data_IF_771763827734
#
_entry.id   IF_771763827734
#
_cell.length_a   1.000
_cell.length_b   1.000
_cell.length_c   1.000
_cell.angle_alpha   90.00
_cell.angle_beta   90.00
_cell.angle_gamma   90.00
#
_symmetry.space_group_name_H-M   'P 1'
#
loop_
_entity.id
_entity.type
_entity.pdbx_description
1 polymer ?
#
# COMPACT_ATOMS: atom_id res chain seq x y z
N UNK A 1 18.47 53.83 -19.16
CA UNK A 1 20.30 53.20 -18.82
C UNK A 1 20.20 52.82 -17.68
N UNK A 2 20.23 51.60 -17.62
CA UNK A 2 20.61 50.38 -16.10
C UNK A 2 19.81 49.03 -16.56
N UNK A 3 20.65 48.31 -17.42
CA UNK A 3 20.06 47.22 -17.16
C UNK A 3 21.50 46.28 -17.38
N UNK A 4 21.98 45.95 -16.50
CA UNK A 4 23.13 44.82 -16.53
C UNK A 4 23.63 44.83 -14.72
N UNK A 5 22.76 43.31 -14.83
CA UNK A 5 22.90 42.57 -13.16
C UNK A 5 22.09 41.23 -13.16
N UNK A 6 21.91 40.80 -14.28
CA UNK A 6 20.94 39.08 -14.00
C UNK A 6 22.25 38.03 -14.29
N UNK A 7 22.93 37.95 -14.57
CA UNK A 7 23.61 36.46 -14.77
C UNK A 7 24.39 36.14 -13.56
N UNK A 8 24.63 36.81 -12.25
CA UNK A 8 25.47 36.11 -11.23
C UNK A 8 24.71 35.29 -10.47
N UNK A 9 23.12 35.75 -10.28
CA UNK A 9 22.52 34.06 -9.32
C UNK A 9 21.84 33.49 -9.92
N UNK A 10 22.23 33.19 -11.10
CA UNK A 10 21.77 31.72 -12.12
C UNK A 10 22.86 30.74 -11.80
N UNK A 11 23.82 31.34 -11.50
CA UNK A 11 24.91 30.49 -11.50
C UNK A 11 25.04 30.08 -10.31
N UNK A 12 24.75 30.85 -9.50
CA UNK A 12 25.03 30.65 -7.60
C UNK A 12 24.04 29.09 -7.18
N UNK A 13 22.56 29.27 -7.72
CA UNK A 13 21.58 28.60 -7.81
C UNK A 13 21.75 26.76 -8.22
N UNK A 14 22.67 26.94 -9.37
CA UNK A 14 23.15 25.63 -9.60
C UNK A 14 23.83 25.31 -9.15
N UNK A 15 25.02 25.68 -8.49
CA UNK A 15 26.11 25.31 -7.63
C UNK A 15 25.25 25.01 -5.97
N UNK A 16 24.53 24.99 -5.92
CA UNK A 16 23.92 24.55 -4.32
C UNK A 16 23.09 23.24 -4.85
N UNK A 17 22.66 22.92 -6.41
CA UNK A 17 21.58 21.38 -6.20
C UNK A 17 23.08 20.38 -6.49
N UNK A 18 24.14 20.62 -6.57
CA UNK A 18 25.55 19.96 -6.90
C UNK A 18 25.18 18.80 -5.46
N UNK A 19 25.11 19.05 -4.34
CA UNK A 19 25.04 18.46 -3.49
C UNK A 19 23.99 17.07 -3.33
N UNK A 20 24.39 16.20 -4.51
CA UNK A 20 23.71 15.00 -3.88
C UNK A 20 24.51 14.14 -2.90
N UNK A 21 23.87 14.22 -1.71
CA UNK A 21 24.27 13.69 -0.94
C UNK A 21 24.18 11.76 -1.04
N UNK A 22 25.93 11.66 -1.06
CA UNK A 22 25.97 9.95 -1.91
C UNK A 22 25.77 9.21 -0.53
N UNK A 23 24.39 8.99 -0.49
CA UNK A 23 23.70 7.85 0.32
C UNK A 23 24.57 6.43 0.19
N UNK A 24 25.27 6.27 1.24
CA UNK A 24 26.09 5.22 1.29
C UNK A 24 25.17 3.93 0.96
N UNK A 25 24.80 2.96 -0.43
CA UNK A 25 24.23 2.00 -0.21
C UNK A 25 24.62 1.00 1.00
N UNK A 26 24.03 1.52 2.33
CA UNK A 26 24.14 0.14 2.88
C UNK A 26 23.65 -1.19 2.23
N UNK A 27 24.29 -2.53 2.14
CA UNK A 27 23.38 -3.18 1.51
C UNK A 27 22.07 -3.65 2.51
N UNK A 28 21.56 -4.42 2.12
CA UNK A 28 20.22 -4.65 2.80
C UNK A 28 20.45 -5.72 3.89
N UNK A 29 20.16 -5.81 4.82
CA UNK A 29 20.36 -6.62 6.05
C UNK A 29 19.03 -8.15 5.41
N UNK A 30 19.47 -9.42 5.78
CA UNK A 30 18.70 -10.23 5.65
C UNK A 30 17.53 -10.09 5.88
N UNK A 31 16.78 -9.25 7.11
CA UNK A 31 15.88 -9.15 7.63
C UNK A 31 14.65 -8.06 6.37
N UNK A 32 15.44 -7.27 6.13
CA UNK A 32 14.77 -6.62 4.52
C UNK A 32 14.38 -7.30 3.30
N UNK A 33 15.96 -8.11 3.30
CA UNK A 33 15.93 -9.15 2.06
C UNK A 33 14.61 -10.30 2.18
N UNK A 34 14.41 -10.67 3.26
CA UNK A 34 13.20 -11.42 3.27
C UNK A 34 11.72 -10.62 3.36
N UNK A 35 11.77 -9.66 3.56
CA UNK A 35 10.42 -8.79 3.72
C UNK A 35 10.20 -8.79 2.44
N UNK A 36 11.55 -8.58 1.22
CA UNK A 36 11.15 -7.91 -0.26
C UNK A 36 11.43 -9.13 -0.90
N UNK A 37 10.89 -10.51 -0.36
CA UNK A 37 11.26 -11.85 -0.92
C UNK A 37 12.66 -12.34 -1.77
N UNK A 38 13.87 -11.73 -1.71
CA UNK A 38 15.02 -11.48 -1.92
C UNK A 38 15.52 -12.76 -1.63
N UNK A 39 16.40 -13.83 -1.84
CA UNK A 39 17.28 -14.42 -1.50
C UNK A 39 17.99 -13.92 -0.34
N UNK A 40 18.25 -14.87 0.96
CA UNK A 40 19.27 -14.17 1.89
C UNK A 40 20.60 -14.17 1.44
N UNK A 41 21.47 -13.26 2.02
CA UNK A 41 22.57 -13.02 1.88
C UNK A 41 23.52 -13.75 2.52
N UNK A 42 24.70 -14.44 1.87
CA UNK A 42 25.60 -15.61 2.61
C UNK A 42 26.00 -14.30 3.53
N UNK A 43 25.90 -15.86 5.09
CA UNK A 43 26.35 -14.99 5.85
C UNK A 43 27.78 -14.64 6.54
N UNK A 44 28.02 -13.29 6.29
CA UNK A 44 29.54 -12.84 5.66
C UNK A 44 30.04 -12.61 7.33
N UNK A 45 30.89 -13.95 7.75
CA UNK A 45 31.72 -14.10 8.92
C UNK A 45 32.35 -13.48 8.68
N UNK A 46 32.81 -12.02 9.73
CA UNK A 46 33.81 -11.30 9.22
C UNK A 46 35.17 -11.76 9.73
N UNK A 47 35.89 -12.35 8.95
CA UNK A 47 37.36 -12.78 9.35
C UNK A 47 38.05 -11.68 9.58
N UNK A 48 38.52 -12.26 11.68
CA UNK A 48 39.80 -11.91 12.21
C UNK A 48 39.44 -10.39 12.88
N UNK A 49 38.49 -10.59 13.87
CA UNK A 49 39.14 -9.26 15.06
C UNK A 49 40.29 -9.38 15.05
N UNK A 50 41.53 -8.32 14.88
CA UNK A 50 42.60 -8.58 15.15
C UNK A 50 42.73 -8.99 16.84
N UNK A 51 43.67 -10.02 17.41
CA UNK A 51 43.49 -10.28 18.61
C UNK A 51 42.89 -11.00 19.62
N UNK A 52 41.53 -11.55 18.45
CA UNK A 52 41.11 -12.84 18.93
C UNK A 52 41.86 -14.26 18.02
N UNK A 53 42.56 -14.87 18.74
CA UNK A 53 42.46 -15.97 18.59
C UNK A 53 41.20 -16.98 18.46
N UNK A 54 41.01 -17.93 17.30
CA UNK A 54 39.70 -18.35 17.22
C UNK A 54 39.72 -19.55 18.80
N UNK A 55 38.61 -19.77 19.19
CA UNK A 55 38.87 -20.38 20.96
C UNK A 55 38.64 -22.17 20.31
N UNK A 56 39.74 -22.19 20.86
CA UNK A 56 39.79 -23.87 20.75
C UNK A 56 38.73 -24.59 20.95
N UNK A 57 37.91 -25.26 19.94
CA UNK A 57 36.56 -26.13 20.71
C UNK A 57 37.37 -27.34 20.77
N UNK A 58 37.69 -27.30 22.64
CA UNK A 58 38.13 -28.81 23.39
C UNK A 58 37.05 -29.55 22.90
N UNK A 59 37.12 -30.55 22.15
CA UNK A 59 36.04 -31.83 21.95
C UNK A 59 35.60 -32.36 23.19
N UNK A 60 34.51 -31.81 23.94
CA UNK A 60 33.97 -32.57 24.90
C UNK A 60 33.80 -33.93 24.77
N UNK A 61 34.38 -34.61 25.52
CA UNK A 61 34.54 -36.06 25.56
C UNK A 61 32.71 -36.37 25.98
N UNK A 62 31.86 -36.40 25.10
CA UNK A 62 30.46 -36.38 25.53
C UNK A 62 30.89 -38.41 25.72
N UNK A 63 30.64 -38.01 27.37
CA UNK A 63 29.96 -39.66 27.94
C UNK A 63 28.91 -39.82 27.64
N UNK A 64 28.64 -41.05 27.21
CA UNK A 64 27.07 -41.57 26.93
C UNK A 64 25.87 -41.77 27.78
N UNK A 65 25.58 -40.16 27.96
CA UNK A 65 24.80 -39.74 28.91
C UNK A 65 23.13 -40.66 27.71
N UNK A 66 22.55 -41.40 28.72
CA UNK A 66 21.21 -42.22 28.55
C UNK A 66 20.64 -41.31 27.70
N UNK A 67 20.19 -41.50 26.36
CA UNK A 67 19.13 -40.91 25.25
C UNK A 67 17.85 -40.76 26.13
N UNK A 68 17.84 -39.66 26.09
CA UNK A 68 16.30 -39.22 26.48
C UNK A 68 15.70 -39.87 25.49
N UNK A 69 14.78 -40.12 26.07
CA UNK A 69 13.64 -40.63 25.03
C UNK A 69 13.04 -39.91 24.34
N UNK A 70 12.73 -39.65 22.89
CA UNK A 70 12.17 -38.41 22.27
C UNK A 70 10.62 -38.42 23.34
N UNK A 71 10.76 -37.38 23.95
CA UNK A 71 9.59 -36.96 24.43
C UNK A 71 8.86 -36.53 23.55
N UNK A 72 7.97 -36.90 23.27
CA UNK A 72 6.95 -36.88 21.96
C UNK A 72 6.66 -35.20 21.92
N UNK A 73 7.75 -35.08 20.82
CA UNK A 73 7.46 -33.86 20.20
C UNK A 73 5.79 -33.24 20.25
N UNK A 74 5.26 -32.59 21.04
CA UNK A 74 3.72 -32.61 20.79
C UNK A 74 3.14 -31.77 19.63
N UNK A 75 3.01 -32.87 18.75
CA UNK A 75 2.53 -32.08 17.97
C UNK A 75 1.59 -31.36 18.33
N UNK A 76 1.94 -30.22 18.66
CA UNK A 76 1.21 -28.75 18.07
C UNK A 76 0.40 -29.09 16.77
N UNK A 77 -0.39 -29.50 17.11
CA UNK A 77 -1.56 -29.68 16.16
C UNK A 77 -1.64 -28.67 15.41
N UNK A 78 -0.88 -28.95 14.08
CA UNK A 78 -0.68 -28.11 12.68
C UNK A 78 -2.16 -27.69 11.91
N UNK A 79 -2.91 -26.95 13.39
CA UNK A 79 -4.46 -26.38 12.80
C UNK A 79 -3.80 -25.49 11.55
N UNK A 80 -4.07 -26.33 10.32
CA UNK A 80 -3.54 -25.81 9.30
C UNK A 80 -4.35 -24.43 9.21
N UNK A 81 -3.91 -23.48 8.62
CA UNK A 81 -4.23 -22.10 8.61
C UNK A 81 -5.21 -22.09 7.75
N UNK A 82 -6.86 -22.20 8.42
CA UNK A 82 -7.58 -22.31 7.21
C UNK A 82 -7.73 -21.45 6.38
N UNK A 83 -7.36 -21.52 5.22
CA UNK A 83 -7.74 -19.82 4.52
C UNK A 83 -9.15 -19.84 3.71
N UNK A 84 -10.39 -19.29 3.97
CA UNK A 84 -11.26 -18.80 3.64
C UNK A 84 -11.35 -18.08 2.16
N UNK A 85 -11.59 -18.38 1.34
CA UNK A 85 -11.78 -18.00 0.21
C UNK A 85 -12.87 -16.97 0.17
N UNK A 86 -13.36 -15.88 -0.29
CA UNK A 86 -14.67 -15.10 0.06
C UNK A 86 -14.67 -14.02 -1.66
N UNK A 87 -16.03 -13.73 -1.92
CA UNK A 87 -16.37 -13.45 -3.35
C UNK A 87 -18.26 -12.41 -2.96
N UNK A 88 -17.75 -11.30 -3.48
CA UNK A 88 -18.99 -10.50 -3.24
C UNK A 88 -19.08 -9.54 -4.03
N UNK A 89 -19.84 -8.04 -3.34
CA UNK A 89 -19.56 -6.91 -4.08
C UNK A 89 -19.18 -6.11 -2.60
N UNK A 90 -18.20 -4.75 -2.79
CA UNK A 90 -18.30 -3.83 -1.83
C UNK A 90 -19.58 -3.38 -1.49
N UNK A 91 -19.80 -3.07 -0.20
CA UNK A 91 -21.24 -2.10 0.14
C UNK A 91 -20.22 -1.14 0.84
N UNK A 92 -21.04 0.50 0.06
CA UNK A 92 -19.89 1.18 0.80
C UNK A 92 -21.54 2.05 2.37
N UNK A 93 -20.47 2.19 3.75
CA UNK A 93 -21.49 2.94 4.26
C UNK A 93 -21.08 4.21 4.42
N UNK A 94 -21.49 5.00 4.84
CA UNK A 94 -20.86 6.22 5.96
C UNK A 94 -20.65 5.59 7.51
N UNK A 95 -20.00 5.78 8.05
CA UNK A 95 -19.19 6.31 9.45
C UNK A 95 -20.58 5.74 10.32
N UNK A 96 -21.85 6.59 9.91
CA UNK A 96 -22.62 6.70 10.82
C UNK A 96 -24.05 5.20 10.25
N UNK A 97 -23.64 3.98 9.59
CA UNK A 97 -24.11 3.17 9.10
C UNK A 97 -24.84 3.54 7.58
N UNK A 98 -24.99 4.27 7.33
CA UNK A 98 -26.14 4.97 6.27
C UNK A 98 -25.58 4.53 4.94
N UNK A 99 -26.40 3.26 4.11
CA UNK A 99 -25.96 2.89 2.74
C UNK A 99 -25.86 4.04 1.73
N UNK A 100 -24.59 3.93 1.03
CA UNK A 100 -24.39 5.19 0.08
C UNK A 100 -24.70 4.17 -1.19
N UNK A 101 -24.23 3.02 -1.49
CA UNK A 101 -24.40 1.94 -2.26
C UNK A 101 -23.48 1.37 -2.68
N UNK A 102 -22.48 0.49 -3.43
CA UNK A 102 -21.84 -0.35 -4.21
C UNK A 102 -20.65 0.54 -4.86
N UNK A 103 -19.49 -0.02 -4.60
CA UNK A 103 -18.04 0.18 -5.13
C UNK A 103 -18.02 0.11 -6.84
N UNK A 104 -17.87 0.95 -7.59
CA UNK A 104 -17.93 0.66 -9.13
C UNK A 104 -16.71 1.47 -9.51
N UNK A 105 -16.64 0.68 -10.20
CA UNK A 105 -15.73 1.31 -11.43
C UNK A 105 -15.86 1.62 -12.81
N UNK A 106 -15.49 3.07 -12.82
CA UNK A 106 -16.73 4.05 -14.23
C UNK A 106 -15.84 3.24 -14.71
N UNK A 107 -16.00 3.92 -16.90
CA UNK A 107 -15.28 3.83 -17.68
C UNK A 107 -13.92 5.08 -17.87
N UNK A 108 -13.92 5.99 -16.95
CA UNK A 108 -12.82 6.55 -17.16
C UNK A 108 -11.89 6.00 -15.80
N UNK A 109 -11.90 4.61 -15.45
CA UNK A 109 -11.17 3.92 -14.21
C UNK A 109 -11.55 4.51 -13.45
N UNK A 110 -12.47 5.36 -13.09
CA UNK A 110 -12.43 6.15 -11.98
C UNK A 110 -12.81 4.84 -10.49
N UNK A 111 -12.51 4.80 -9.67
CA UNK A 111 -13.32 4.29 -8.71
C UNK A 111 -14.12 5.07 -7.32
N UNK A 112 -15.44 4.70 -7.71
CA UNK A 112 -16.21 5.31 -6.90
C UNK A 112 -17.84 4.31 -6.59
N UNK A 113 -18.55 5.51 -6.26
CA UNK A 113 -19.85 4.51 -5.83
C UNK A 113 -21.21 4.40 -6.65
N UNK A 114 -21.45 3.39 -6.60
CA UNK A 114 -22.68 3.54 -7.38
C UNK A 114 -23.88 3.66 -6.59
N UNK A 115 -24.70 4.54 -6.31
CA UNK A 115 -25.89 4.58 -5.89
C UNK A 115 -27.09 3.66 -6.44
N UNK A 116 -26.54 3.12 -7.16
CA UNK A 116 -27.98 2.15 -7.70
C UNK A 116 -29.07 2.61 -8.45
N UNK A 117 -28.75 4.13 -9.43
CA UNK A 117 -28.92 4.53 -10.44
C UNK A 117 -28.79 3.68 -11.54
N UNK A 118 -27.62 2.86 -11.50
CA UNK A 118 -27.14 2.23 -12.83
C UNK A 118 -27.30 1.02 -12.51
N UNK A 119 -26.69 -0.02 -13.87
CA UNK A 119 -27.40 -1.49 -13.94
C UNK A 119 -25.87 -2.40 -12.96
N UNK A 120 -26.47 -3.22 -12.17
CA UNK A 120 -26.10 -3.90 -11.13
C UNK A 120 -24.45 -4.39 -11.49
N UNK A 121 -24.29 -4.62 -13.14
CA UNK A 121 -23.07 -4.53 -13.93
C UNK A 121 -22.10 -3.65 -14.01
N UNK A 122 -22.45 -2.59 -13.52
CA UNK A 122 -21.32 -2.03 -13.07
C UNK A 122 -20.78 -2.06 -11.65
N UNK A 123 -21.14 -2.70 -10.85
CA UNK A 123 -20.45 -2.79 -9.42
C UNK A 123 -19.50 -3.60 -9.83
N UNK A 124 -18.58 -3.34 -8.40
CA UNK A 124 -17.39 -4.06 -8.18
C UNK A 124 -17.51 -5.08 -7.72
N UNK A 125 -17.14 -6.70 -8.86
CA UNK A 125 -17.42 -7.81 -8.26
C UNK A 125 -16.20 -8.41 -7.57
N UNK A 126 -15.82 -8.64 -6.46
CA UNK A 126 -14.39 -9.10 -5.91
C UNK A 126 -14.20 -10.10 -5.27
N UNK A 127 -13.41 -10.52 -5.33
CA UNK A 127 -12.51 -11.93 -4.33
C UNK A 127 -11.03 -12.03 -3.89
N UNK A 128 -11.49 -12.45 -2.23
CA UNK A 128 -10.02 -12.23 -1.54
C UNK A 128 -10.20 -13.70 -1.09
N UNK A 129 -8.92 -13.82 -0.37
CA UNK A 129 -8.77 -15.33 0.29
C UNK A 129 -7.76 -14.35 1.88
N UNK A 130 -8.73 -14.71 3.01
CA UNK A 130 -8.58 -14.47 4.10
C UNK A 130 -7.88 -15.83 5.08
N UNK A 131 -6.73 -15.39 5.96
CA UNK A 131 -6.85 -16.70 7.01
C UNK A 131 -7.88 -16.62 8.16
N UNK A 132 -8.21 -17.87 8.61
CA UNK A 132 -9.48 -18.04 10.06
C UNK A 132 -8.95 -16.74 11.04
N UNK A 133 -7.86 -16.36 11.09
CA UNK A 133 -7.43 -15.59 12.09
C UNK A 133 -8.12 -13.86 11.71
N UNK A 134 -8.62 -13.29 11.10
CA UNK A 134 -8.54 -12.35 10.25
C UNK A 134 -7.87 -11.16 10.26
N UNK A 135 -6.50 -11.82 11.23
CA UNK A 135 -5.29 -10.44 11.21
C UNK A 135 -4.30 -10.12 9.85
N UNK A 136 -4.63 -10.99 9.04
CA UNK A 136 -3.53 -11.08 7.96
C UNK A 136 -3.97 -9.92 6.63
N UNK A 137 -3.45 -9.14 6.20
CA UNK A 137 -3.62 -8.19 5.10
C UNK A 137 -3.53 -8.88 4.10
N UNK A 138 -4.69 -8.89 2.55
CA UNK A 138 -4.61 -9.82 2.00
C UNK A 138 -4.62 -8.41 0.30
N UNK A 139 -4.99 -9.42 -0.78
CA UNK A 139 -5.14 -8.18 -1.98
C UNK A 139 -6.90 -8.99 -2.43
N UNK A 140 -7.10 -8.04 -2.66
CA UNK A 140 -9.00 -7.61 -3.10
C UNK A 140 -8.51 -7.69 -4.70
N UNK A 141 -8.77 -9.21 -5.24
CA UNK A 141 -9.18 -9.37 -6.72
C UNK A 141 -10.27 -8.72 -6.90
N UNK A 142 -10.04 -8.01 -8.13
CA UNK A 142 -11.12 -7.27 -9.10
C UNK A 142 -11.64 -8.40 -10.23
N UNK A 143 -13.02 -9.08 -10.18
CA UNK A 143 -13.62 -10.26 -11.05
C UNK A 143 -14.26 -9.80 -11.96
N UNK A 144 -14.43 -8.26 -12.72
CA UNK A 144 -15.52 -8.20 -13.30
C UNK A 144 -15.38 -8.62 -14.56
N UNK A 145 -16.27 -8.82 -15.75
CA UNK A 145 -15.80 -9.53 -17.07
C UNK A 145 -15.24 -8.31 -18.19
N UNK A 146 -14.36 -8.36 -18.75
CA UNK A 146 -13.44 -7.14 -19.28
C UNK A 146 -12.18 -6.24 -19.03
N UNK A 147 -12.20 -6.67 -17.40
CA UNK A 147 -10.51 -5.98 -17.17
C UNK A 147 -9.81 -7.17 -17.23
N UNK A 148 -8.39 -6.88 -17.28
CA UNK A 148 -7.41 -7.58 -16.51
C UNK A 148 -7.26 -8.01 -15.19
N UNK A 149 -6.89 -9.08 -14.63
CA UNK A 149 -6.79 -9.53 -13.33
C UNK A 149 -6.03 -8.14 -12.72
N UNK A 150 -6.39 -6.95 -11.42
CA UNK A 150 -5.81 -5.92 -11.21
C UNK A 150 -6.19 -6.18 -9.61
N UNK A 151 -5.67 -5.81 -8.88
CA UNK A 151 -6.16 -5.60 -7.01
C UNK A 151 -6.43 -4.14 -7.06
N UNK A 152 -7.33 -4.02 -6.06
CA UNK A 152 -7.93 -3.04 -5.29
C UNK A 152 -6.57 -2.25 -4.27
N UNK A 153 -6.42 -1.25 -4.53
CA UNK A 153 -5.30 -0.77 -3.87
C UNK A 153 -5.44 1.04 -3.77
N UNK A 154 -3.81 1.11 -3.19
CA UNK A 154 -3.28 2.56 -3.07
C UNK A 154 -2.16 2.90 -3.73
N UNK A 155 -2.59 4.11 -4.51
CA UNK A 155 -1.14 4.70 -5.32
C UNK A 155 -1.27 6.60 -4.94
N UNK A 156 -0.10 6.91 -4.42
CA UNK A 156 0.57 7.87 -3.94
C UNK A 156 2.11 8.15 -3.58
N UNK A 157 2.59 8.90 -3.77
CA UNK A 157 4.03 8.96 -2.79
C UNK A 157 4.08 9.93 -1.66
N UNK A 158 2.36 10.38 -1.02
CA UNK A 158 2.07 10.65 -0.13
C UNK A 158 2.10 9.85 1.33
N UNK A 159 2.44 10.95 2.49
CA UNK A 159 2.85 10.14 3.42
C UNK A 159 1.37 10.85 4.53
N UNK A 160 0.30 9.28 5.09
CA UNK A 160 -0.39 10.00 5.64
C UNK A 160 0.01 9.62 7.59
N UNK A 161 -0.52 10.74 7.86
CA UNK A 161 -0.59 11.06 9.54
C UNK A 161 -1.56 11.48 10.52
N UNK A 162 -1.67 11.46 11.42
CA UNK A 162 -3.08 12.36 12.09
C UNK A 162 -2.45 13.43 12.44
N UNK A 163 -3.60 14.37 11.97
CA UNK A 163 -3.22 15.68 11.80
C UNK A 163 -2.74 16.54 10.53
N UNK A 164 -2.71 15.50 9.28
CA UNK A 164 -2.40 15.94 8.58
C UNK A 164 -3.22 15.48 6.92
N UNK A 165 -3.30 16.92 6.36
CA UNK A 165 -4.05 17.25 5.13
C UNK A 165 -3.64 16.06 3.90
N UNK A 166 -2.67 15.33 4.19
CA UNK A 166 -2.20 14.47 2.74
C UNK A 166 -3.45 13.53 2.72
N UNK A 167 -3.29 13.19 1.56
CA UNK A 167 -4.34 11.98 1.16
C UNK A 167 -3.45 11.02 0.03
N UNK A 168 -4.14 9.94 0.13
CA UNK A 168 -3.51 8.86 -0.69
C UNK A 168 -4.89 8.65 -1.69
N UNK A 169 -4.53 8.61 -2.94
CA UNK A 169 -5.63 8.08 -4.16
C UNK A 169 -5.83 6.85 -3.87
N UNK A 170 -7.20 6.38 -4.45
CA UNK A 170 -7.61 4.91 -4.30
C UNK A 170 -7.51 4.77 -5.87
N UNK A 171 -6.96 3.61 -5.86
CA UNK A 171 -6.28 2.68 -7.12
C UNK A 171 -6.28 3.62 -8.55
N UNK A 172 -4.86 3.73 -8.70
CA UNK A 172 -4.16 4.25 -9.82
C UNK A 172 -2.93 3.75 -10.46
N UNK A 173 -2.28 3.13 -11.33
CA UNK A 173 -1.08 2.89 -11.73
C UNK A 173 -1.04 3.56 -13.12
N UNK A 174 -0.09 4.63 -13.10
CA UNK A 174 0.10 5.31 -14.37
C UNK A 174 1.14 4.70 -14.78
N UNK A 175 0.46 4.40 -16.38
CA UNK A 175 2.17 4.13 -17.40
C UNK A 175 1.50 4.84 -18.40
N UNK A 176 1.21 6.48 -18.61
CA UNK A 176 1.23 6.60 -20.11
C UNK A 176 2.36 8.02 -19.64
N UNK A 177 3.35 7.98 -21.01
CA UNK A 177 4.44 8.69 -21.20
C UNK A 177 3.59 9.65 -21.68
N UNK A 178 3.28 11.21 -21.48
CA UNK A 178 2.66 11.86 -22.41
C UNK A 178 3.97 12.95 -22.63
N UNK A 179 4.45 12.30 -23.84
CA UNK A 179 5.24 13.34 -24.74
C UNK A 179 5.26 14.13 -25.95
N UNK A 180 3.44 13.88 -26.36
CA UNK A 180 2.88 14.81 -27.44
C UNK A 180 1.42 15.15 -26.89
N UNK A 181 1.01 15.89 -25.94
CA UNK A 181 0.10 16.70 -25.88
C UNK A 181 -0.02 17.93 -25.32
N UNK A 182 0.45 19.13 -26.63
CA UNK A 182 0.04 20.00 -26.22
C UNK A 182 -1.07 20.57 -27.12
N UNK A 183 -2.26 20.45 -26.67
CA UNK A 183 -3.30 21.77 -26.41
C UNK A 183 -3.99 21.67 -25.25
N UNK A 184 -4.16 22.90 -24.90
CA UNK A 184 -5.43 22.95 -23.42
C UNK A 184 -7.05 22.44 -23.78
N UNK A 185 -7.50 21.99 -22.76
CA UNK A 185 -8.42 21.61 -22.59
C UNK A 185 -9.21 20.05 -22.98
N UNK A 186 -8.08 19.29 -23.35
CA UNK A 186 -8.41 17.79 -23.53
C UNK A 186 -7.39 17.21 -22.29
N UNK A 187 -6.72 17.55 -21.20
CA UNK A 187 -6.32 17.13 -20.08
C UNK A 187 -6.60 16.72 -19.21
N UNK A 188 -8.26 16.29 -18.82
CA UNK A 188 -8.96 15.99 -18.00
C UNK A 188 -9.12 14.59 -17.56
N UNK A 189 -8.33 13.65 -18.47
CA UNK A 189 -8.78 11.96 -18.24
C UNK A 189 -7.77 11.34 -18.63
N UNK A 190 -6.46 11.63 -17.73
CA UNK A 190 -5.62 10.81 -17.50
C UNK A 190 -6.11 9.44 -16.87
N UNK A 191 -6.28 8.37 -17.60
CA UNK A 191 -6.65 7.03 -17.66
C UNK A 191 -6.07 6.11 -16.02
N UNK A 192 -7.36 5.71 -15.61
CA UNK A 192 -7.47 5.53 -14.15
C UNK A 192 -7.24 3.57 -13.68
N UNK A 193 -6.09 3.55 -13.47
CA UNK A 193 -6.17 1.82 -13.69
C UNK A 193 -6.34 1.09 -11.97
N UNK A 194 -6.14 0.06 -11.83
CA UNK A 194 -6.17 -0.22 -10.66
C UNK A 194 -5.06 -1.43 -10.43
N UNK A 195 -4.38 -1.79 -9.41
CA UNK A 195 -2.96 -1.78 -9.43
C UNK A 195 -2.80 -3.38 -9.95
N UNK A 196 -1.90 -3.04 -10.67
CA UNK A 196 -1.28 -4.72 -11.61
C UNK A 196 -0.42 -5.33 -10.82
N UNK A 197 0.33 -4.70 -9.98
CA UNK A 197 1.72 -5.56 -9.15
C UNK A 197 1.00 -5.83 -7.59
N UNK A 198 0.95 -7.18 -7.52
CA UNK A 198 0.60 -7.35 -5.76
C UNK A 198 2.01 -7.25 -5.37
N UNK A 199 1.75 -6.15 -4.20
CA UNK A 199 2.78 -6.04 -3.03
C UNK A 199 3.38 -6.97 -1.85
N UNK A 200 4.24 -7.09 -1.16
CA UNK A 200 4.42 -7.66 0.05
C UNK A 200 3.64 -7.12 0.82
N UNK A 201 3.06 -8.35 1.84
CA UNK A 201 2.45 -7.70 3.33
C UNK A 201 3.12 -6.70 4.13
N UNK A 202 3.03 -5.80 4.50
CA UNK A 202 3.68 -5.00 5.54
C UNK A 202 4.85 -4.18 4.43
N UNK A 203 5.13 -4.35 3.60
CA UNK A 203 6.23 -3.76 2.58
C UNK A 203 5.64 -2.57 2.31
N UNK A 204 6.70 -1.42 2.55
CA UNK A 204 6.00 -0.26 1.80
C UNK A 204 5.84 0.29 0.40
N UNK A 205 5.17 1.16 0.06
CA UNK A 205 4.36 0.78 -1.81
C UNK A 205 5.60 0.95 -2.50
N UNK A 206 5.33 0.00 -3.47
CA UNK A 206 6.35 -0.24 -4.66
C UNK A 206 6.47 1.04 -5.82
N UNK A 207 7.26 1.44 -6.26
CA UNK A 207 7.88 2.22 -7.25
C UNK A 207 7.08 1.58 -8.62
N UNK A 208 6.30 2.27 -9.19
CA UNK A 208 5.29 2.01 -10.26
C UNK A 208 5.47 3.58 -11.17
N UNK A 209 5.98 3.63 -12.04
CA UNK A 209 6.76 4.72 -12.60
C UNK A 209 6.82 5.92 -11.59
N UNK A 210 6.31 7.00 -12.00
CA UNK A 210 6.58 8.25 -11.01
C UNK A 210 5.45 8.26 -9.98
N UNK A 211 4.86 6.88 -9.56
CA UNK A 211 4.61 7.22 -8.35
C UNK A 211 4.59 5.63 -7.67
N UNK A 212 4.24 4.89 -6.45
CA UNK A 212 4.03 3.88 -5.35
C UNK A 212 3.09 3.63 -5.55
N UNK A 213 2.70 2.09 -5.75
CA UNK A 213 1.54 1.28 -5.76
C UNK A 213 1.30 0.24 -4.45
N UNK A 214 0.69 -0.08 -3.71
CA UNK A 214 0.46 -0.76 -2.91
C UNK A 214 -0.85 -1.69 -2.94
N UNK A 215 -0.93 -3.01 -3.38
CA UNK A 215 -2.04 -3.74 -3.12
C UNK A 215 -3.05 -4.58 -2.44
N UNK A 216 -1.78 -5.16 -0.95
CA UNK A 216 -1.87 -5.84 -0.16
C UNK A 216 -2.11 -4.95 0.98
N UNK A 217 -2.97 -3.95 1.11
CA UNK A 217 -3.12 -3.23 2.54
C UNK A 217 -4.80 -3.87 2.54
N UNK A 218 -5.35 -4.60 2.70
CA UNK A 218 -7.00 -4.83 2.94
C UNK A 218 -6.51 -5.92 3.93
N UNK A 219 -7.72 -5.43 5.07
CA UNK A 219 -8.60 -6.56 6.38
C UNK A 219 -9.22 -6.75 6.39
N UNK A 220 -9.82 -7.83 6.76
CA UNK A 220 -11.21 -8.59 6.88
C UNK A 220 -11.71 -8.60 8.25
N UNK A 221 -12.92 -8.27 8.81
CA UNK A 221 -13.37 -8.78 10.37
C UNK A 221 -14.58 -9.98 9.70
N UNK A 222 -14.42 -11.56 9.94
CA UNK A 222 -15.72 -12.16 9.63
C UNK A 222 -16.96 -11.94 10.15
N UNK A 223 -16.88 -11.02 10.89
CA UNK A 223 -18.27 -11.33 12.35
C UNK A 223 -18.58 -10.15 11.73
N UNK A 224 -18.60 -8.75 11.49
CA UNK A 224 -19.12 -7.82 11.01
C UNK A 224 -19.37 -7.60 9.34
N UNK A 225 -18.42 -8.49 8.85
CA UNK A 225 -18.04 -8.17 7.21
C UNK A 225 -17.07 -7.09 6.52
N UNK A 226 -16.89 -6.10 7.59
CA UNK A 226 -15.83 -5.43 7.57
C UNK A 226 -14.99 -5.44 6.33
N UNK A 227 -14.57 -4.71 5.25
CA UNK A 227 -13.15 -4.58 4.78
C UNK A 227 -12.49 -3.29 5.39
N UNK A 228 -11.10 -3.09 6.16
CA UNK A 228 -10.41 -2.17 6.39
C UNK A 228 -9.02 -2.03 5.56
N UNK A 229 -8.69 -0.87 4.87
CA UNK A 229 -7.48 -0.60 4.46
C UNK A 229 -6.11 -0.15 5.72
N UNK A 230 -5.38 -0.80 5.22
CA UNK A 230 -3.74 -0.57 6.08
C UNK A 230 -2.53 -0.21 5.40
N UNK A 231 -3.03 0.94 4.65
CA UNK A 231 -1.46 1.46 4.12
C UNK A 231 -0.27 1.67 4.48
N UNK A 232 0.81 1.43 4.10
CA UNK A 232 2.19 1.89 4.85
C UNK A 232 2.53 2.97 3.88
N UNK A 233 2.90 3.63 4.54
CA UNK A 233 3.81 5.02 4.45
C UNK A 233 4.95 4.71 3.59
N UNK A 234 5.78 5.61 2.71
CA UNK A 234 6.88 5.28 1.84
C UNK A 234 8.26 5.11 3.01
N UNK A 235 7.74 5.33 4.18
CA UNK A 235 8.88 5.59 5.23
C UNK A 235 8.44 4.22 5.77
N UNK A 236 7.71 3.36 5.36
CA UNK A 236 7.42 2.16 6.55
C UNK A 236 6.47 2.58 7.78
N UNK A 237 6.53 4.14 8.00
CA UNK A 237 4.85 3.70 8.75
C UNK A 237 4.10 3.53 8.50
N UNK A 238 3.18 2.75 9.52
CA UNK A 238 1.80 2.23 9.97
C UNK A 238 0.68 3.53 9.82
N UNK A 239 -0.01 4.05 9.26
CA UNK A 239 -0.82 5.43 9.49
C UNK A 239 -2.39 4.67 10.35
N UNK A 240 -2.95 5.17 10.97
CA UNK A 240 -4.55 5.11 10.63
C UNK A 240 -4.78 5.88 9.58
N UNK A 241 -5.54 4.36 8.58
CA UNK A 241 -5.68 4.70 7.58
C UNK A 241 -7.80 4.71 7.02
N UNK A 242 -8.05 5.83 6.92
CA UNK A 242 -9.19 5.88 6.69
C UNK A 242 -9.67 6.22 5.54
N UNK A 243 -10.84 5.81 5.17
CA UNK A 243 -11.42 5.84 3.99
C UNK A 243 -12.22 7.49 3.57
N UNK A 244 -12.03 8.52 3.01
CA UNK A 244 -12.47 9.07 2.51
C UNK A 244 -13.13 9.06 1.05
N UNK A 245 -14.66 9.84 0.96
CA UNK A 245 -15.44 10.02 -0.20
C UNK A 245 -15.88 11.31 -0.53
N UNK A 246 -15.48 11.92 -1.29
CA UNK A 246 -16.35 13.13 -2.19
C UNK A 246 -17.06 12.84 -2.74
N UNK A 247 -18.81 13.07 -2.32
CA UNK A 247 -19.67 13.09 -3.13
C UNK A 247 -19.91 13.90 -4.46
N UNK A 248 -18.84 15.10 -4.46
CA UNK A 248 -18.67 16.44 -5.75
C UNK A 248 -18.18 15.23 -6.57
N UNK A 249 -16.94 14.70 -6.28
CA UNK A 249 -16.64 14.02 -7.74
C UNK A 249 -16.74 12.60 -7.59
N UNK A 250 -17.56 12.18 -6.97
CA UNK A 250 -17.56 10.46 -6.87
C UNK A 250 -16.38 9.68 -7.00
N UNK A 251 -15.30 10.26 -5.80
CA UNK A 251 -14.42 9.46 -5.86
C UNK A 251 -13.99 9.13 -4.31
N UNK A 252 -13.29 8.28 -3.88
CA UNK A 252 -12.84 7.61 -2.92
C UNK A 252 -11.07 7.91 -2.76
N UNK A 253 -10.77 8.28 -1.47
CA UNK A 253 -9.40 8.52 -1.02
C UNK A 253 -8.69 7.85 0.27
N UNK A 254 -7.91 7.23 0.47
CA UNK A 254 -7.37 6.98 1.74
C UNK A 254 -6.93 8.91 2.62
N UNK A 255 -6.75 8.41 3.94
CA UNK A 255 -6.48 10.05 4.52
C UNK A 255 -6.27 9.55 5.85
N UNK A 256 -5.19 9.84 6.25
CA UNK A 256 -4.70 10.00 8.02
C UNK A 256 -5.72 10.46 8.93
N UNK A 257 -6.91 11.71 8.41
CA UNK A 257 -7.03 12.25 9.28
C UNK A 257 -8.28 13.48 8.29
N UNK A 258 -9.64 12.49 8.50
CA UNK A 258 -10.70 12.94 7.64
C UNK A 258 -11.07 14.82 7.95
N UNK A 259 -10.83 15.27 9.17
CA UNK A 259 -10.73 16.76 9.63
C UNK A 259 -9.98 17.81 9.15
N UNK A 260 -8.61 17.06 9.09
CA UNK A 260 -7.61 17.88 8.85
C UNK A 260 -7.69 18.27 7.76
N UNK A 261 -7.95 17.00 6.34
CA UNK A 261 -8.02 16.97 5.34
C UNK A 261 -9.06 18.51 4.51
N UNK A 262 -10.21 18.44 5.57
CA UNK A 262 -11.86 19.05 4.79
C UNK A 262 -11.35 20.19 5.97
N UNK A 263 -10.63 20.74 6.92
CA UNK A 263 -9.91 22.07 7.26
C UNK A 263 -8.75 22.54 6.46
N UNK A 264 -8.38 21.80 5.66
CA UNK A 264 -7.18 22.40 4.48
C UNK A 264 -8.13 22.93 3.20
N UNK A 265 -9.03 22.09 3.11
CA UNK A 265 -9.31 22.09 1.68
C UNK A 265 -9.99 23.98 1.45
N UNK A 266 -9.85 24.50 0.97
CA UNK A 266 -10.45 25.52 0.25
C UNK A 266 -11.59 25.86 0.09
N UNK A 267 -12.44 24.75 -0.39
CA UNK A 267 -14.06 24.74 -1.57
C UNK A 267 -14.74 23.41 -0.52
N UNK A 268 -15.67 23.84 0.16
CA UNK A 268 -16.69 22.93 0.49
C UNK A 268 -17.09 21.53 -0.31
N UNK A 269 -16.91 21.50 -1.24
CA UNK A 269 -17.48 20.80 -2.71
C UNK A 269 -16.39 19.66 -2.54
N UNK A 270 -14.87 20.15 -2.06
CA UNK A 270 -14.02 18.82 -1.92
C UNK A 270 -14.21 18.08 -0.69
N UNK A 271 -15.00 18.46 0.49
CA UNK A 271 -14.98 18.02 1.41
C UNK A 271 -15.24 16.24 1.35
N UNK A 272 -14.76 15.66 2.10
CA UNK A 272 -14.85 14.05 2.53
C UNK A 272 -15.49 14.00 3.72
N UNK A 273 -16.43 12.83 3.57
CA UNK A 273 -17.67 12.35 4.26
C UNK A 273 -16.76 10.64 4.54
N UNK A 274 -16.46 10.41 6.10
CA UNK A 274 -15.98 9.04 6.19
C UNK A 274 -16.77 8.22 6.02
N UNK A 275 -16.43 6.95 5.54
CA UNK A 275 -16.88 5.23 4.68
C UNK A 275 -16.20 4.52 5.18
N UNK A 276 -17.11 3.32 5.05
CA UNK A 276 -16.45 2.07 5.50
C UNK A 276 -16.82 0.88 4.75
N UNK A 277 -16.40 0.03 4.56
CA UNK A 277 -16.36 -0.82 3.58
C UNK A 277 -17.23 -2.29 3.58
N UNK A 278 -17.70 -2.77 3.54
CA UNK A 278 -18.08 -4.13 3.70
C UNK A 278 -18.38 -5.02 2.80
N UNK A 279 -18.42 -6.43 2.94
CA UNK A 279 -18.07 -7.56 1.80
C UNK A 279 -20.01 -8.14 2.07
N UNK A 280 -20.54 -7.63 0.60
CA UNK A 280 -22.34 -8.04 0.57
C UNK A 280 -22.13 -9.23 0.36
#
# INVERSE_FOLDING_TARGET
MQLLRAPAILLALFALLANAVAVSYRGLTNAERLARGLPIAKPQFGRNLPGRAPTPASGAKRSQSASPSPSASSSSSSWGSYSKSLYGRIEVLTSSGTHLGFLSSFTNGTVGVNYGTDSESSDLSVSFTTKANGKDRFDVLINNAGVSQTYLGATSNATLDSGSPSYVSFGVDFNHTTAELTDSILHRFAEFGLVSQQTPVYSPPLASGNQTAESKIWSYTSGSKQIKANYVNPDSSVPTTLIGYSSHSNSLVFVGDIDAYNNASSSADNSLTSVEFYLY
#
